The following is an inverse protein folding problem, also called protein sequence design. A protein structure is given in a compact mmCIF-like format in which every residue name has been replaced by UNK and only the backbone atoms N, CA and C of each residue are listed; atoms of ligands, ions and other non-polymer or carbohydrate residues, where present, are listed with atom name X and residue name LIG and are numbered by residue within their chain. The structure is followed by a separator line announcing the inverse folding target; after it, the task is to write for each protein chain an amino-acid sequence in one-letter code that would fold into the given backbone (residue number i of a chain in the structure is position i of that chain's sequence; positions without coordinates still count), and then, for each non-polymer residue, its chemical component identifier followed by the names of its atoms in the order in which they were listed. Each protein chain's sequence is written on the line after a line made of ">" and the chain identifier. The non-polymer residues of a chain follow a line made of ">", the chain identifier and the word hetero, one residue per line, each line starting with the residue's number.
data_IF_778205575565
#
_entry.id   IF_778205575565
#
_cell.length_a   1.000
_cell.length_b   1.000
_cell.length_c   1.000
_cell.angle_alpha   90.00
_cell.angle_beta   90.00
_cell.angle_gamma   90.00
#
_symmetry.space_group_name_H-M   'P 1'
#
loop_
_entity.id
_entity.type
_entity.pdbx_description
1 polymer ?
#
# COMPACT_ATOMS: atom_id res chain seq x y z
N UNK A 1 12.80 -12.52 -41.75
CA UNK A 1 13.27 -14.21 -41.71
C UNK A 1 13.54 -14.48 -40.27
N UNK A 2 12.99 -15.51 -39.74
CA UNK A 2 11.24 -15.66 -39.60
C UNK A 2 11.33 -15.58 -38.28
N UNK A 3 10.16 -15.55 -36.93
CA UNK A 3 8.19 -15.53 -38.44
C UNK A 3 7.43 -15.59 -37.28
N UNK A 4 6.70 -14.62 -36.62
CA UNK A 4 5.88 -14.71 -35.51
C UNK A 4 4.99 -15.60 -35.66
N UNK A 5 4.90 -16.05 -34.67
CA UNK A 5 4.08 -17.12 -34.30
C UNK A 5 2.57 -16.73 -34.09
N UNK A 6 1.29 -16.00 -34.06
CA UNK A 6 -0.14 -15.89 -33.87
C UNK A 6 -0.99 -17.46 -32.95
N UNK A 7 -0.82 -17.40 -31.63
CA UNK A 7 -1.39 -17.99 -31.40
C UNK A 7 -3.09 -17.62 -31.81
N UNK A 8 -3.97 -19.17 -32.20
CA UNK A 8 -5.13 -19.07 -33.28
C UNK A 8 -6.13 -19.75 -32.71
N UNK A 9 -7.02 -19.10 -32.63
CA UNK A 9 -8.35 -19.59 -31.89
C UNK A 9 -8.62 -21.01 -32.12
N UNK A 10 -9.14 -22.17 -31.35
CA UNK A 10 -10.08 -23.15 -31.08
C UNK A 10 -11.16 -23.42 -31.01
N UNK A 11 -11.97 -22.41 -32.12
CA UNK A 11 -13.33 -23.40 -31.51
C UNK A 11 -13.69 -23.10 -33.34
N UNK A 12 -13.79 -24.24 -33.75
CA UNK A 12 -14.47 -24.74 -34.92
C UNK A 12 -15.38 -25.41 -35.36
N UNK A 13 -16.86 -25.11 -35.51
CA UNK A 13 -18.17 -25.65 -35.80
C UNK A 13 -18.27 -27.23 -36.24
N UNK A 14 -19.12 -27.95 -36.09
CA UNK A 14 -20.06 -28.88 -36.86
C UNK A 14 -21.47 -29.23 -36.63
N UNK A 15 -22.38 -28.24 -37.08
CA UNK A 15 -23.40 -28.71 -37.46
C UNK A 15 -23.52 -29.00 -38.83
N UNK A 16 -23.68 -29.77 -39.46
CA UNK A 16 -24.14 -29.93 -40.39
C UNK A 16 -24.63 -31.80 -40.19
N UNK A 17 -26.03 -32.28 -41.22
CA UNK A 17 -27.15 -31.07 -41.82
C UNK A 17 -28.29 -32.01 -42.22
N UNK A 18 -29.51 -31.19 -41.59
CA UNK A 18 -30.69 -31.77 -42.46
C UNK A 18 -30.52 -31.84 -44.30
N UNK A 19 -31.09 -33.08 -44.23
CA UNK A 19 -32.09 -33.19 -45.69
C UNK A 19 -33.10 -34.16 -45.80
N UNK A 20 -34.13 -33.37 -46.68
CA UNK A 20 -35.10 -33.84 -46.61
C UNK A 20 -35.80 -34.36 -48.23
N UNK A 21 -35.80 -35.80 -48.21
CA UNK A 21 -36.93 -36.13 -49.62
C UNK A 21 -37.64 -37.35 -49.05
N UNK A 22 -39.41 -37.60 -50.00
CA UNK A 22 -39.66 -38.67 -49.82
C UNK A 22 -41.10 -38.98 -49.59
N UNK A 23 -41.93 -38.24 -51.14
CA UNK A 23 -43.29 -38.49 -51.32
C UNK A 23 -43.88 -38.85 -52.50
N UNK A 24 -44.55 -39.65 -53.02
CA UNK A 24 -45.93 -39.36 -52.59
C UNK A 24 -46.81 -40.71 -53.19
N UNK A 25 -47.77 -41.74 -52.13
CA UNK A 25 -48.43 -42.06 -52.86
C UNK A 25 -50.06 -42.58 -51.56
N UNK A 26 -50.70 -42.01 -52.68
CA UNK A 26 -52.55 -42.46 -51.92
C UNK A 26 -53.14 -43.71 -52.02
N UNK A 27 -53.76 -44.07 -51.49
CA UNK A 27 -54.73 -45.12 -52.12
C UNK A 27 -55.62 -45.13 -50.30
N UNK A 28 -57.16 -45.24 -51.43
CA UNK A 28 -58.48 -44.81 -49.97
C UNK A 28 -59.16 -46.02 -49.51
N UNK A 29 -59.24 -47.24 -49.55
CA UNK A 29 -60.90 -47.91 -49.56
C UNK A 29 -61.30 -48.21 -48.37
N UNK A 30 -62.27 -48.57 -47.75
CA UNK A 30 -63.25 -48.48 -46.55
C UNK A 30 -63.76 -50.25 -46.92
N UNK A 31 -64.30 -50.73 -45.87
CA UNK A 31 -65.27 -51.49 -45.09
C UNK A 31 -64.84 -52.26 -43.69
N UNK A 32 -66.01 -52.13 -42.99
CA UNK A 32 -66.45 -53.30 -41.73
C UNK A 32 -64.82 -53.46 -40.73
N UNK A 33 -65.18 -54.24 -39.62
CA UNK A 33 -66.93 -53.85 -38.72
C UNK A 33 -66.46 -53.81 -36.96
N UNK A 34 -67.14 -53.44 -35.97
CA UNK A 34 -66.73 -53.05 -35.03
C UNK A 34 -67.28 -54.12 -34.39
N UNK A 35 -67.29 -54.99 -32.52
CA UNK A 35 -66.58 -53.40 -31.65
C UNK A 35 -66.28 -54.70 -30.37
N UNK A 36 -66.09 -53.57 -29.40
CA UNK A 36 -66.06 -54.25 -27.94
C UNK A 36 -64.36 -54.80 -27.72
N UNK A 37 -63.11 -54.74 -26.74
CA UNK A 37 -63.48 -54.22 -24.87
C UNK A 37 -62.54 -53.52 -24.72
N UNK A 38 -62.46 -52.53 -23.17
CA UNK A 38 -61.34 -51.50 -22.69
C UNK A 38 -60.53 -52.64 -22.13
N UNK A 39 -59.39 -53.04 -22.68
CA UNK A 39 -58.05 -53.36 -21.76
C UNK A 39 -57.64 -52.32 -20.53
N UNK A 40 -57.05 -52.30 -19.60
CA UNK A 40 -56.77 -51.38 -18.53
C UNK A 40 -55.21 -51.89 -18.28
N UNK A 41 -54.09 -52.02 -19.14
CA UNK A 41 -52.55 -52.34 -18.82
C UNK A 41 -51.90 -51.46 -19.60
N UNK A 42 -51.90 -49.89 -18.68
CA UNK A 42 -50.39 -48.96 -18.66
C UNK A 42 -49.61 -48.90 -17.47
N UNK A 43 -50.12 -48.83 -16.25
CA UNK A 43 -49.84 -48.05 -15.12
C UNK A 43 -48.13 -48.35 -14.72
N UNK A 44 -47.94 -50.04 -14.34
CA UNK A 44 -46.77 -50.46 -14.17
C UNK A 44 -45.50 -49.58 -14.76
N UNK A 45 -45.61 -49.84 -16.09
CA UNK A 45 -44.41 -49.39 -17.38
C UNK A 45 -43.94 -47.97 -16.92
N UNK A 46 -45.26 -46.59 -16.41
CA UNK A 46 -45.09 -45.46 -15.96
C UNK A 46 -44.94 -45.26 -15.04
N UNK A 47 -45.04 -46.21 -13.85
CA UNK A 47 -43.96 -45.64 -12.78
C UNK A 47 -42.78 -46.14 -12.48
N UNK A 48 -42.58 -47.32 -13.18
CA UNK A 48 -40.62 -47.36 -12.84
C UNK A 48 -40.03 -46.51 -13.66
N UNK A 49 -40.47 -45.98 -15.13
CA UNK A 49 -40.18 -45.04 -15.97
C UNK A 49 -39.90 -43.36 -15.39
N UNK A 50 -41.14 -43.24 -14.83
CA UNK A 50 -41.49 -41.82 -14.08
C UNK A 50 -40.06 -41.37 -12.71
N UNK A 51 -39.85 -42.91 -11.78
CA UNK A 51 -39.26 -42.92 -10.71
C UNK A 51 -37.61 -42.91 -11.04
N UNK A 52 -37.30 -43.56 -12.09
CA UNK A 52 -35.60 -43.54 -13.02
C UNK A 52 -35.23 -42.16 -13.44
N UNK A 53 -36.51 -41.15 -14.21
CA UNK A 53 -36.22 -39.88 -14.40
C UNK A 53 -35.82 -39.26 -12.94
N UNK A 54 -36.88 -39.09 -12.01
CA UNK A 54 -37.07 -38.57 -10.81
C UNK A 54 -35.69 -38.67 -9.81
N UNK A 55 -35.08 -39.63 -10.42
CA UNK A 55 -33.84 -39.94 -9.73
C UNK A 55 -32.25 -39.00 -10.77
N UNK A 56 -32.50 -39.25 -11.60
CA UNK A 56 -31.80 -38.65 -12.89
C UNK A 56 -31.73 -36.96 -12.73
N UNK A 57 -33.20 -36.62 -12.77
CA UNK A 57 -33.58 -35.02 -12.49
C UNK A 57 -32.62 -34.77 -10.50
N UNK A 58 -33.38 -35.82 -9.69
CA UNK A 58 -32.24 -35.10 -8.18
C UNK A 58 -30.58 -35.27 -8.28
N UNK A 59 -29.88 -36.05 -9.71
CA UNK A 59 -29.10 -36.32 -9.63
C UNK A 59 -28.17 -35.09 -10.49
N UNK A 60 -29.20 -34.07 -11.46
CA UNK A 60 -29.17 -32.75 -12.06
C UNK A 60 -28.53 -32.17 -10.94
N UNK A 61 -29.76 -31.76 -9.92
CA UNK A 61 -29.97 -31.05 -9.16
C UNK A 61 -28.69 -30.34 -8.31
N UNK A 62 -28.41 -32.02 -7.70
CA UNK A 62 -27.12 -31.77 -7.23
C UNK A 62 -26.04 -31.58 -7.38
N UNK A 63 -25.56 -31.25 -8.82
CA UNK A 63 -24.64 -30.85 -9.75
C UNK A 63 -24.50 -29.46 -9.68
N UNK A 64 -25.85 -29.18 -10.10
CA UNK A 64 -25.92 -27.14 -9.82
C UNK A 64 -25.93 -27.20 -8.98
N UNK A 65 -26.44 -27.48 -7.72
CA UNK A 65 -25.69 -27.03 -6.09
C UNK A 65 -24.14 -27.15 -6.17
N UNK A 66 -23.84 -28.03 -6.73
CA UNK A 66 -22.22 -28.14 -6.24
C UNK A 66 -21.48 -27.12 -7.70
N UNK A 67 -22.22 -26.82 -8.78
CA UNK A 67 -21.77 -25.87 -9.42
C UNK A 67 -21.57 -24.22 -9.33
N UNK A 68 -23.09 -23.92 -8.27
CA UNK A 68 -23.21 -22.76 -7.78
C UNK A 68 -22.07 -22.35 -6.92
N UNK A 69 -21.91 -23.69 -5.50
CA UNK A 69 -20.96 -22.89 -4.69
C UNK A 69 -19.32 -23.10 -5.23
N UNK A 70 -19.22 -23.90 -6.45
CA UNK A 70 -17.58 -23.80 -6.97
C UNK A 70 -18.14 -22.13 -7.75
N UNK A 71 -19.55 -22.20 -8.48
CA UNK A 71 -18.75 -20.11 -9.08
C UNK A 71 -18.70 -19.15 -7.58
N UNK A 72 -19.54 -19.10 -6.71
CA UNK A 72 -19.20 -18.51 -5.61
C UNK A 72 -17.85 -18.22 -4.78
N UNK A 73 -17.43 -19.57 -4.68
CA UNK A 73 -15.64 -19.94 -4.45
C UNK A 73 -14.73 -18.97 -5.71
N UNK A 74 -15.17 -19.22 -7.07
CA UNK A 74 -14.37 -18.20 -8.17
C UNK A 74 -14.46 -16.86 -7.67
N UNK A 75 -15.74 -16.34 -7.62
CA UNK A 75 -15.99 -15.36 -7.24
C UNK A 75 -15.25 -14.56 -6.57
N UNK A 76 -15.01 -15.09 -5.20
CA UNK A 76 -14.32 -15.00 -4.20
C UNK A 76 -12.80 -14.68 -4.62
N UNK A 77 -12.50 -15.61 -5.06
CA UNK A 77 -11.10 -15.79 -5.53
C UNK A 77 -10.41 -14.73 -6.45
N UNK A 78 -11.31 -14.37 -7.19
CA UNK A 78 -11.01 -13.24 -8.43
C UNK A 78 -10.99 -12.10 -7.33
N UNK A 79 -11.75 -11.62 -6.38
CA UNK A 79 -11.76 -10.49 -5.17
C UNK A 79 -10.75 -10.18 -4.97
N UNK A 80 -10.30 -11.42 -4.21
CA UNK A 80 -8.97 -11.99 -3.78
C UNK A 80 -7.58 -11.42 -4.55
N UNK A 81 -7.65 -12.11 -5.68
CA UNK A 81 -7.11 -11.92 -6.82
C UNK A 81 -6.97 -10.47 -7.42
N UNK A 82 -7.80 -9.76 -7.47
CA UNK A 82 -7.98 -8.03 -7.87
C UNK A 82 -7.40 -7.37 -6.79
N UNK A 83 -7.65 -7.91 -5.78
CA UNK A 83 -6.88 -6.67 -4.24
C UNK A 83 -5.65 -6.76 -4.48
N UNK A 84 -4.92 -8.27 -4.63
CA UNK A 84 -3.52 -8.28 -4.32
C UNK A 84 -2.82 -8.03 -5.72
N UNK A 85 -2.98 -7.62 -6.62
CA UNK A 85 -2.90 -6.87 -7.76
C UNK A 85 -2.85 -5.72 -7.64
N UNK A 86 -3.58 -5.00 -7.21
CA UNK A 86 -3.24 -3.51 -6.85
C UNK A 86 -2.67 -3.54 -5.87
N UNK A 87 -2.43 -3.73 -4.77
CA UNK A 87 -1.30 -4.06 -4.22
C UNK A 87 -0.20 -4.44 -4.49
N UNK A 88 0.42 -5.26 -5.37
CA UNK A 88 1.29 -5.41 -5.87
C UNK A 88 2.03 -4.52 -6.95
N UNK A 89 0.98 -3.49 -7.45
CA UNK A 89 1.35 -2.52 -8.49
C UNK A 89 1.59 -1.18 -7.40
N UNK A 90 1.27 -1.15 -6.43
CA UNK A 90 1.75 0.01 -5.75
C UNK A 90 2.93 -0.28 -4.90
N UNK A 91 3.15 -1.68 -4.64
CA UNK A 91 4.50 -1.36 -3.84
C UNK A 91 5.52 -1.56 -5.36
N UNK A 92 5.32 -1.75 -6.05
CA UNK A 92 6.32 -1.56 -7.44
C UNK A 92 6.53 -0.24 -7.66
N UNK A 93 5.24 0.44 -7.44
CA UNK A 93 5.70 1.91 -7.29
C UNK A 93 6.44 2.31 -6.80
N UNK A 94 6.04 2.10 -5.00
CA UNK A 94 6.24 2.30 -4.19
C UNK A 94 8.17 2.35 -4.11
N UNK A 95 8.63 1.19 -4.31
CA UNK A 95 9.72 0.21 -4.43
C UNK A 95 10.97 0.68 -5.58
N UNK A 96 10.06 0.72 -6.55
CA UNK A 96 10.93 1.20 -7.39
C UNK A 96 12.01 2.38 -7.95
N UNK A 97 10.95 3.42 -7.50
CA UNK A 97 10.89 4.96 -7.78
C UNK A 97 11.86 5.36 -6.31
N UNK A 98 13.36 5.30 -6.32
CA UNK A 98 14.08 5.70 -5.22
C UNK A 98 13.99 7.26 -4.87
N UNK A 99 13.66 8.75 -5.70
CA UNK A 99 13.22 9.37 -5.77
C UNK A 99 11.86 9.67 -5.06
N UNK A 100 10.85 9.00 -5.43
CA UNK A 100 9.94 9.14 -4.38
C UNK A 100 10.15 9.47 -2.52
N UNK A 101 11.10 7.65 -2.26
CA UNK A 101 11.19 8.20 -0.87
C UNK A 101 11.87 8.81 -0.42
N UNK A 102 12.99 9.42 -1.16
CA UNK A 102 14.14 10.91 -1.31
C UNK A 102 13.66 12.23 -1.12
N UNK A 103 12.18 12.39 -2.13
CA UNK A 103 11.08 13.64 -1.93
C UNK A 103 10.58 13.49 -0.78
N UNK A 104 9.64 12.31 -0.50
CA UNK A 104 9.43 11.93 1.11
C UNK A 104 9.93 12.28 1.99
N UNK A 105 11.29 12.07 2.26
CA UNK A 105 12.06 12.17 3.10
C UNK A 105 12.36 13.90 3.92
N UNK A 106 12.83 14.29 2.47
CA UNK A 106 13.35 15.68 2.53
C UNK A 106 12.25 16.80 2.53
N UNK A 107 10.89 16.48 2.13
CA UNK A 107 9.56 17.49 2.15
C UNK A 107 9.33 16.99 3.89
N UNK A 108 9.34 15.83 4.75
CA UNK A 108 8.99 15.38 6.12
C UNK A 108 10.00 16.65 7.22
N UNK A 109 11.42 16.31 6.79
CA UNK A 109 12.66 17.09 7.27
C UNK A 109 12.34 18.12 7.39
N UNK A 110 12.00 19.40 6.71
CA UNK A 110 12.16 20.43 6.21
C UNK A 110 10.43 21.33 6.44
N UNK A 111 9.78 20.09 6.52
CA UNK A 111 8.33 20.96 7.32
C UNK A 111 8.72 20.82 8.99
N UNK A 112 8.73 19.52 9.21
CA UNK A 112 9.17 19.88 10.84
C UNK A 112 10.36 20.38 11.54
N UNK A 113 11.12 20.66 10.73
CA UNK A 113 12.38 21.17 11.47
C UNK A 113 12.17 22.55 11.46
N UNK A 114 11.26 23.13 10.92
CA UNK A 114 10.57 24.54 11.20
C UNK A 114 10.08 24.60 13.00
N UNK A 115 9.24 24.01 13.16
CA UNK A 115 8.93 24.14 14.13
C UNK A 115 9.49 22.93 15.29
N UNK A 116 10.02 21.89 14.86
CA UNK A 116 11.17 21.32 16.40
C UNK A 116 12.09 20.29 15.58
N UNK A 117 13.20 20.63 16.30
CA UNK A 117 14.55 20.32 15.79
C UNK A 117 14.74 19.10 16.60
N UNK A 118 13.81 18.80 17.25
CA UNK A 118 14.11 16.93 18.22
C UNK A 118 12.53 16.76 18.21
N UNK A 119 12.20 15.95 17.31
CA UNK A 119 10.70 15.49 17.00
C UNK A 119 10.47 14.35 17.43
N UNK A 120 8.99 14.56 17.65
CA UNK A 120 8.63 12.56 18.34
C UNK A 120 8.57 11.86 17.06
N UNK A 121 8.59 10.51 17.63
CA UNK A 121 8.17 9.64 16.47
C UNK A 121 6.68 9.99 15.79
N UNK A 122 5.74 10.08 16.50
CA UNK A 122 4.22 11.03 16.16
C UNK A 122 4.16 11.53 15.29
N UNK A 123 5.28 12.93 15.47
CA UNK A 123 5.40 14.02 14.61
C UNK A 123 5.76 13.58 13.30
N UNK A 124 6.94 12.64 12.89
CA UNK A 124 7.18 12.30 11.82
C UNK A 124 6.36 11.21 11.38
N UNK A 125 5.95 10.37 11.82
CA UNK A 125 4.51 9.37 11.42
C UNK A 125 3.47 10.53 10.73
N UNK A 126 3.05 11.20 11.11
CA UNK A 126 1.28 12.40 10.92
C UNK A 126 2.06 13.44 9.63
N UNK A 127 3.19 13.51 9.93
CA UNK A 127 3.81 14.48 8.78
C UNK A 127 3.99 13.32 7.40
N UNK A 128 4.41 12.26 7.90
CA UNK A 128 4.84 11.22 6.29
C UNK A 128 3.64 11.34 5.77
N UNK A 129 2.81 10.93 6.41
CA UNK A 129 1.22 10.74 6.07
C UNK A 129 0.49 12.15 5.67
N UNK A 130 1.11 12.99 6.10
CA UNK A 130 0.24 14.24 5.46
C UNK A 130 1.01 14.92 3.74
N UNK A 131 2.38 14.72 3.93
CA UNK A 131 3.34 14.81 3.04
C UNK A 131 2.71 14.01 1.53
N UNK A 132 2.90 12.77 2.23
CA UNK A 132 1.94 11.60 1.23
C UNK A 132 1.18 11.75 0.48
N UNK A 133 -0.61 12.55 1.36
CA UNK A 133 -1.13 12.61 0.94
C UNK A 133 -1.63 14.36 0.06
N UNK A 134 -0.83 15.14 0.28
CA UNK A 134 -0.74 16.61 -0.18
C UNK A 134 0.03 16.32 -1.38
N UNK A 135 1.07 15.95 -1.72
CA UNK A 135 2.05 15.49 -2.88
C UNK A 135 1.81 14.50 -3.63
N UNK A 136 1.55 12.92 -3.27
CA UNK A 136 1.43 12.17 -3.81
C UNK A 136 -0.35 11.46 -3.95
N UNK A 137 -1.02 12.58 -3.97
CA UNK A 137 -2.54 11.94 -4.15
C UNK A 137 -2.92 10.10 -4.99
N UNK A 138 -2.52 9.68 -5.86
CA UNK A 138 -2.62 8.63 -6.47
C UNK A 138 -2.05 7.51 -5.54
N UNK A 139 -0.94 7.79 -4.93
CA UNK A 139 -0.12 6.75 -4.35
C UNK A 139 -0.88 6.67 -2.99
N UNK A 140 -1.64 7.91 -2.15
CA UNK A 140 -2.19 8.12 -0.82
C UNK A 140 -3.72 7.38 -1.20
N UNK A 141 -4.33 7.68 -2.03
CA UNK A 141 -5.38 7.30 -2.27
C UNK A 141 -5.27 5.52 -2.63
N UNK A 142 -4.19 4.96 -2.75
CA UNK A 142 -4.35 3.41 -2.73
C UNK A 142 -3.27 3.00 -1.51
N UNK A 143 -3.25 3.62 -0.46
CA UNK A 143 -2.61 3.11 0.34
C UNK A 143 -3.14 3.16 1.53
N UNK A 144 -3.28 1.33 2.27
CA UNK A 144 -3.67 1.39 4.03
C UNK A 144 -2.88 1.37 4.90
N UNK A 145 -2.98 1.60 5.59
CA UNK A 145 -2.36 2.22 7.08
C UNK A 145 -0.93 0.73 7.35
N UNK A 146 -0.91 -0.15 6.49
CA UNK A 146 -0.26 -1.06 6.71
C UNK A 146 0.84 -0.74 6.26
N UNK A 147 0.45 0.07 4.80
CA UNK A 147 1.66 0.84 3.71
C UNK A 147 2.22 1.85 4.12
N UNK A 148 1.15 2.65 4.76
CA UNK A 148 2.05 3.82 5.46
C UNK A 148 2.97 2.66 6.80
N UNK A 149 2.50 2.24 7.79
CA UNK A 149 3.47 1.61 8.34
C UNK A 149 4.78 1.37 8.08
N UNK A 150 4.21 0.20 6.85
CA UNK A 150 6.13 -0.25 6.40
C UNK A 150 6.51 0.52 5.13
N UNK A 151 6.14 1.39 4.75
CA UNK A 151 6.96 2.68 4.05
C UNK A 151 7.87 3.63 5.55
N UNK A 152 7.00 3.92 6.31
CA UNK A 152 7.26 4.78 7.56
C UNK A 152 8.68 3.78 8.43
N UNK A 153 8.35 2.77 8.56
CA UNK A 153 9.47 1.79 8.83
C UNK A 153 10.97 1.37 7.80
N UNK A 154 10.75 1.59 6.92
CA UNK A 154 11.69 1.77 5.82
C UNK A 154 12.56 3.08 5.79
N UNK A 155 11.55 4.41 5.90
CA UNK A 155 12.43 5.28 5.82
C UNK A 155 12.67 6.30 6.98
N UNK A 156 12.41 5.60 8.05
CA UNK A 156 13.15 6.36 9.36
C UNK A 156 14.02 6.35 9.70
N UNK A 157 15.37 5.27 9.32
CA UNK A 157 16.76 5.57 9.51
C UNK A 157 16.99 6.81 8.68
N UNK A 158 16.82 6.81 7.31
CA UNK A 158 17.15 8.29 6.38
C UNK A 158 16.92 9.07 7.01
N UNK A 159 15.47 9.80 7.73
CA UNK A 159 14.89 10.68 7.84
C UNK A 159 15.80 10.91 9.28
N UNK A 160 15.77 9.94 10.20
CA UNK A 160 16.58 10.69 11.19
C UNK A 160 18.09 11.02 11.34
N UNK A 161 18.84 10.62 10.05
CA UNK A 161 20.00 10.53 9.62
C UNK A 161 20.18 12.35 9.04
N UNK A 162 18.60 12.65 7.95
CA UNK A 162 18.64 13.87 7.81
C UNK A 162 18.17 14.63 8.66
N UNK A 163 18.03 14.73 9.70
CA UNK A 163 17.71 15.69 10.97
C UNK A 163 19.08 15.46 11.61
N UNK A 164 19.67 14.80 11.89
CA UNK A 164 21.16 14.52 12.38
C UNK A 164 21.95 15.45 11.85
N UNK A 165 22.12 15.26 10.30
CA UNK A 165 22.73 16.30 9.46
C UNK A 165 22.75 17.92 9.23
N UNK A 166 21.25 18.09 9.63
CA UNK A 166 20.51 19.62 9.62
C UNK A 166 20.63 20.07 11.13
N UNK A 167 20.69 19.30 11.83
CA UNK A 167 21.24 19.36 13.36
C UNK A 167 22.78 20.48 13.38
N UNK A 168 23.60 18.89 12.95
CA UNK A 168 25.04 19.15 13.06
C UNK A 168 25.10 20.59 11.29
N UNK A 169 24.46 20.90 10.80
CA UNK A 169 24.72 22.30 9.99
C UNK A 169 24.39 22.84 10.97
N UNK A 170 23.34 23.08 11.94
CA UNK A 170 22.97 24.30 12.79
C UNK A 170 24.27 24.33 13.80
N UNK A 171 24.89 23.28 14.30
CA UNK A 171 25.91 23.37 15.57
C UNK A 171 27.31 23.73 15.07
N UNK A 172 27.39 24.08 13.76
CA UNK A 172 28.30 24.08 12.86
C UNK A 172 28.49 25.46 12.91
N UNK A 173 27.27 26.35 12.16
CA UNK A 173 26.75 27.87 12.30
C UNK A 173 27.22 28.55 13.34
N UNK A 174 26.60 27.93 14.58
CA UNK A 174 26.64 28.47 15.85
C UNK A 174 28.05 28.59 16.69
N UNK A 175 28.88 27.47 16.10
CA UNK A 175 30.27 27.11 16.90
C UNK A 175 31.19 28.64 15.45
N UNK A 176 30.91 28.66 14.32
CA UNK A 176 31.48 29.54 13.40
C UNK A 176 31.39 31.10 14.19
N UNK A 177 30.20 31.43 13.86
CA UNK A 177 29.24 32.39 14.21
C UNK A 177 30.53 33.22 16.52
N UNK A 178 30.18 32.04 17.03
CA UNK A 178 31.00 32.27 18.31
C UNK A 178 31.89 32.48 18.10
N UNK A 179 33.09 31.94 17.28
CA UNK A 179 34.39 31.96 17.45
C UNK A 179 34.46 33.78 16.29
N UNK A 180 33.64 33.76 15.63
CA UNK A 180 33.86 34.85 14.95
C UNK A 180 33.69 36.18 15.64
N UNK A 181 32.62 36.13 16.44
CA UNK A 181 32.38 37.18 17.65
C UNK A 181 33.34 37.47 18.69
N UNK A 182 33.97 36.32 19.19
CA UNK A 182 34.91 36.45 20.52
C UNK A 182 36.00 36.18 20.17
N UNK A 183 36.47 35.67 18.88
CA UNK A 183 37.98 34.90 18.54
C UNK A 183 38.30 33.95 19.08
N UNK A 184 39.50 33.98 18.89
CA UNK A 184 40.68 32.87 20.14
C UNK A 184 40.96 33.82 21.45
N UNK A 185 40.78 35.43 21.09
CA UNK A 185 41.25 36.09 22.45
C UNK A 185 40.38 36.41 23.63
N UNK A 186 39.15 35.81 23.36
CA UNK A 186 37.96 35.69 24.36
C UNK A 186 37.99 34.48 25.23
N UNK A 187 37.79 33.45 24.39
CA UNK A 187 37.65 32.07 24.14
C UNK A 187 38.40 30.84 24.49
N UNK A 188 39.10 30.06 25.27
CA UNK A 188 39.67 28.92 25.61
C UNK A 188 39.73 28.26 24.26
N UNK A 189 40.54 27.56 23.85
CA UNK A 189 40.89 26.75 22.66
C UNK A 189 40.33 25.72 23.15
N UNK A 190 39.60 24.88 22.18
CA UNK A 190 39.54 22.88 22.76
C UNK A 190 38.87 22.53 21.21
N UNK A 191 40.22 21.34 21.59
CA UNK A 191 40.07 20.52 20.33
C UNK A 191 39.10 19.26 20.30
N UNK A 192 39.03 19.29 18.89
CA UNK A 192 37.86 17.60 18.53
C UNK A 192 38.99 16.59 19.31
N UNK A 193 40.12 16.13 19.64
CA UNK A 193 40.64 15.57 20.51
C UNK A 193 40.65 15.14 22.18
N UNK A 194 40.41 16.65 22.03
CA UNK A 194 39.80 16.88 23.82
C UNK A 194 39.00 16.41 24.57
N UNK A 195 39.63 15.57 26.23
CA UNK A 195 39.19 14.37 26.48
C UNK A 195 37.75 15.22 27.22
N UNK A 196 36.74 13.96 28.13
CA UNK A 196 35.37 14.99 28.48
C UNK A 196 35.47 15.63 29.78
N UNK A 197 36.96 15.39 30.18
CA UNK A 197 37.39 16.00 31.42
C UNK A 197 37.98 17.28 31.03
N UNK A 198 38.49 17.62 30.23
CA UNK A 198 38.92 19.21 29.63
C UNK A 198 37.74 19.85 28.74
N UNK A 199 36.34 19.03 28.23
CA UNK A 199 35.83 19.62 27.38
C UNK A 199 34.35 20.19 28.89
N UNK A 200 34.72 19.21 30.04
CA UNK A 200 33.87 19.96 30.79
C UNK A 200 34.68 21.17 31.46
N UNK A 201 35.70 21.02 31.85
CA UNK A 201 36.46 22.02 32.72
C UNK A 201 36.19 23.65 31.30
N UNK A 202 36.26 23.40 29.84
CA UNK A 202 36.45 24.47 29.06
C UNK A 202 35.12 25.08 29.47
N UNK A 203 33.66 24.45 29.47
CA UNK A 203 32.29 25.21 29.96
C UNK A 203 32.19 25.35 30.75
N UNK A 204 33.29 24.97 31.87
CA UNK A 204 33.40 25.50 32.90
C UNK A 204 33.46 26.95 33.32
N UNK A 205 34.46 27.29 32.35
CA UNK A 205 35.53 28.44 32.14
C UNK A 205 34.82 29.60 32.31
N UNK A 206 34.73 30.66 32.92
CA UNK A 206 33.77 31.57 33.38
C UNK A 206 33.99 32.88 31.69
N UNK A 207 34.75 32.68 31.16
CA UNK A 207 35.11 32.97 29.76
C UNK A 207 34.39 32.55 28.40
N UNK A 208 34.12 31.16 28.72
CA UNK A 208 33.15 30.38 27.92
C UNK A 208 31.35 30.75 28.39
N UNK A 209 31.46 31.05 29.59
CA UNK A 209 29.99 31.04 30.43
C UNK A 209 29.93 32.37 29.73
N UNK A 210 30.42 33.52 30.25
CA UNK A 210 29.85 34.90 29.57
C UNK A 210 29.88 35.57 28.06
N UNK A 211 30.24 34.19 27.64
CA UNK A 211 30.60 34.71 25.88
C UNK A 211 28.86 33.84 25.60
N UNK A 212 28.66 32.76 26.06
CA UNK A 212 26.81 32.55 26.10
C UNK A 212 26.25 32.87 26.62
N UNK A 213 26.27 33.81 28.28
CA UNK A 213 25.79 35.02 28.57
C UNK A 213 25.28 36.21 27.54
N UNK A 214 26.72 36.97 26.86
CA UNK A 214 26.73 37.77 25.93
C UNK A 214 25.92 36.88 24.84
N UNK A 215 25.90 35.70 24.06
CA UNK A 215 25.53 35.70 23.01
C UNK A 215 24.17 35.66 22.96
N UNK A 216 23.23 34.89 23.97
CA UNK A 216 21.81 34.78 24.56
C UNK A 216 21.47 36.65 24.84
N UNK A 217 21.88 36.82 25.88
CA UNK A 217 21.58 38.18 26.14
C UNK A 217 20.95 39.16 24.89
N UNK A 218 21.73 39.47 23.71
CA UNK A 218 21.23 39.77 22.47
C UNK A 218 19.56 39.51 22.05
N UNK A 219 19.52 38.22 22.44
CA UNK A 219 18.33 37.82 21.60
C UNK A 219 16.62 37.89 23.31
N UNK A 220 17.49 38.62 24.31
CA UNK A 220 16.23 38.57 25.52
C UNK A 220 15.25 39.48 25.22
N UNK A 221 15.01 40.28 24.64
CA UNK A 221 13.84 41.62 24.38
C UNK A 221 12.78 40.63 24.02
N UNK A 222 12.79 39.73 22.65
CA UNK A 222 11.78 38.61 22.13
C UNK A 222 11.55 37.50 22.85
N UNK A 223 11.16 37.41 23.69
CA UNK A 223 11.11 36.08 24.24
C UNK A 223 10.07 35.07 23.62
N UNK A 224 10.81 33.95 23.31
CA UNK A 224 10.55 32.41 23.63
C UNK A 224 11.42 31.67 23.10
N UNK A 225 12.49 31.82 24.41
CA UNK A 225 13.38 30.47 24.48
C UNK A 225 13.82 29.72 25.97
N UNK A 226 13.17 28.07 26.08
CA UNK A 226 13.47 27.80 27.01
C UNK A 226 14.81 27.89 28.27
N UNK A 227 14.15 28.39 29.28
CA UNK A 227 15.26 28.25 30.27
C UNK A 227 16.06 27.20 30.25
N UNK A 228 17.31 27.61 29.64
CA UNK A 228 18.87 26.87 29.98
C UNK A 228 19.02 26.44 31.50
N UNK A 229 19.22 25.96 32.16
CA UNK A 229 19.90 26.13 33.72
C UNK A 229 21.21 26.61 33.61
N UNK A 230 21.68 27.74 33.27
CA UNK A 230 22.69 28.62 33.40
C UNK A 230 22.19 30.34 34.22
N UNK A 231 21.47 29.41 35.35
CA UNK A 231 21.42 31.09 36.07
C UNK A 231 22.73 31.79 35.70
N UNK A 232 23.29 32.59 35.50
CA UNK A 232 24.40 33.28 35.59
C UNK A 232 23.90 34.24 36.87
N UNK A 233 24.13 34.04 37.64
CA UNK A 233 24.01 34.26 38.99
C UNK A 233 25.00 35.51 39.14
N UNK A 234 24.58 36.64 39.35
CA UNK A 234 25.05 37.88 39.98
C UNK A 234 25.58 37.96 41.07
#
# INVERSE_FOLDING_TARGET
>A
MPRAERNRNLFASAIAGSTSSGSTTSKRTRLGTNPSEPYLVEEERATTTTRTETNSINRLIRKFELFEKKMDSLLNDNADIKKRLKNIELLTKINNDPDFSKDVINRVAKNIFKANIFPSTKNLVDETEHVIRKNFPDISESMDSRHHSKLFKRIKAKLLEKFRGMRGEIAFRVKSAIFEIFGESQLPRIDFQSSLTEINSWKSDQRVKDAYCKLFNVFSEDRTYVQLQYECDD
#
